data_IF_210483427828
#
_entry.id   IF_210483427828
#
_cell.length_a   1.000
_cell.length_b   1.000
_cell.length_c   1.000
_cell.angle_alpha   90.00
_cell.angle_beta   90.00
_cell.angle_gamma   90.00
#
_symmetry.space_group_name_H-M   'P 1'
#
loop_
_entity.id
_entity.type
_entity.pdbx_description
1 polymer ?
#
# COMPACT_ATOMS: atom_id res chain seq x y z
N UNK A 1 20.03 8.05 12.55
CA UNK A 1 18.70 7.91 12.61
C UNK A 1 17.77 6.78 12.23
N UNK A 2 16.39 6.36 12.84
CA UNK A 2 16.16 5.30 12.21
C UNK A 2 14.42 6.20 11.36
N UNK A 3 13.78 5.68 10.34
CA UNK A 3 13.08 6.08 9.84
C UNK A 3 12.59 5.03 8.82
N UNK A 4 11.58 5.28 7.63
CA UNK A 4 11.04 4.32 7.11
C UNK A 4 11.03 5.17 5.07
N UNK A 5 11.36 4.25 4.42
CA UNK A 5 11.19 4.32 2.97
C UNK A 5 10.28 4.98 2.57
N UNK A 6 9.72 5.98 1.87
CA UNK A 6 8.58 6.76 1.80
C UNK A 6 8.00 6.58 0.47
N UNK A 7 9.28 6.91 -0.43
CA UNK A 7 9.44 6.93 -2.16
C UNK A 7 11.28 6.52 -2.23
N UNK A 8 11.05 5.99 -3.59
CA UNK A 8 12.45 6.12 -4.10
C UNK A 8 12.77 6.22 -5.46
N UNK A 9 13.49 7.15 -6.27
CA UNK A 9 13.52 7.68 -7.75
C UNK A 9 15.19 7.57 -7.45
N UNK A 10 15.49 7.28 -9.06
CA UNK A 10 16.66 7.27 -9.68
C UNK A 10 17.92 7.00 -8.64
N UNK A 11 17.70 6.03 -8.00
CA UNK A 11 18.81 5.69 -6.93
C UNK A 11 18.72 6.53 -5.58
N UNK A 12 17.76 7.76 -5.19
CA UNK A 12 17.96 8.28 -4.29
C UNK A 12 15.97 7.81 -3.50
N UNK A 13 16.56 8.05 -2.04
CA UNK A 13 15.25 7.32 -1.14
C UNK A 13 14.97 8.51 -0.38
N UNK A 14 13.48 9.08 0.11
CA UNK A 14 12.78 9.63 0.46
C UNK A 14 12.47 8.94 1.80
N UNK A 15 13.54 8.94 2.73
CA UNK A 15 13.16 8.96 3.96
C UNK A 15 12.18 9.67 5.31
N UNK A 16 11.14 8.72 5.65
CA UNK A 16 10.43 9.41 6.99
C UNK A 16 11.37 9.47 7.70
N UNK A 17 11.69 10.30 8.83
CA UNK A 17 11.83 9.96 9.97
C UNK A 17 10.95 10.88 11.15
N UNK A 18 10.11 9.76 12.08
CA UNK A 18 9.46 10.45 12.88
C UNK A 18 9.75 12.11 13.61
N UNK A 19 8.97 13.01 13.70
CA UNK A 19 9.40 14.18 14.25
C UNK A 19 10.30 15.25 13.82
N UNK A 20 11.03 14.44 12.49
CA UNK A 20 12.22 15.62 11.99
C UNK A 20 11.71 15.59 10.32
N UNK A 21 10.72 14.83 9.82
CA UNK A 21 10.54 14.77 9.11
C UNK A 21 10.99 14.16 7.79
N UNK A 22 10.85 14.68 6.51
CA UNK A 22 11.49 13.40 4.96
C UNK A 22 12.90 13.78 4.79
N UNK A 23 14.02 13.01 4.78
CA UNK A 23 15.10 13.82 4.41
C UNK A 23 15.37 12.94 3.17
N UNK A 24 16.32 13.21 2.12
CA UNK A 24 17.13 12.92 0.70
C UNK A 24 18.06 11.93 0.96
N UNK A 25 17.94 10.79 0.75
CA UNK A 25 19.12 10.03 1.10
C UNK A 25 19.89 9.10 0.26
N UNK A 26 20.96 8.59 -0.43
CA UNK A 26 21.73 7.99 -1.24
C UNK A 26 21.67 6.72 -0.32
N UNK A 27 21.82 5.79 -0.96
CA UNK A 27 22.20 4.22 -0.64
C UNK A 27 23.51 3.74 -0.84
N UNK A 28 24.25 3.66 0.28
CA UNK A 28 26.05 3.15 0.09
C UNK A 28 25.72 1.94 -0.80
N UNK A 29 27.00 2.14 -1.21
CA UNK A 29 27.53 1.03 -2.69
C UNK A 29 28.04 -0.57 -2.05
N UNK A 30 27.87 -0.33 -0.79
CA UNK A 30 27.70 -1.71 -0.16
C UNK A 30 26.35 -2.64 -0.75
N UNK A 31 24.96 -2.04 -0.49
CA UNK A 31 23.87 -2.47 -0.93
C UNK A 31 24.36 -3.45 -2.27
N UNK A 32 24.70 -2.38 -3.39
CA UNK A 32 25.06 -3.09 -4.51
C UNK A 32 25.95 -4.72 -4.82
N UNK A 33 27.17 -4.80 -3.70
CA UNK A 33 27.97 -5.56 -3.25
C UNK A 33 26.90 -6.88 -2.57
N UNK A 34 25.96 -6.59 -2.06
CA UNK A 34 25.07 -7.41 -0.94
C UNK A 34 23.79 -7.74 -2.42
N UNK A 35 23.92 -6.99 -3.39
CA UNK A 35 22.66 -7.34 -4.13
C UNK A 35 21.32 -7.27 -3.25
N UNK A 36 20.89 -6.01 -2.39
CA UNK A 36 20.10 -5.65 -2.22
C UNK A 36 19.62 -4.60 -2.23
N UNK A 37 18.58 -5.04 -3.03
CA UNK A 37 18.22 -3.40 -3.16
C UNK A 37 16.87 -2.53 -2.30
N UNK A 38 17.44 -1.65 -1.71
CA UNK A 38 16.34 -0.46 -0.81
C UNK A 38 14.75 -0.42 -1.26
N UNK A 39 13.73 -1.13 -0.98
CA UNK A 39 12.39 -1.08 -1.60
C UNK A 39 11.19 0.43 -0.27
N UNK A 40 10.32 1.13 -1.07
CA UNK A 40 9.92 1.68 -0.19
C UNK A 40 8.97 0.85 0.62
N UNK A 41 8.84 1.48 2.12
CA UNK A 41 8.41 0.64 3.08
C UNK A 41 9.33 0.13 4.32
N UNK A 42 10.78 0.03 3.27
CA UNK A 42 11.51 -0.50 4.05
C UNK A 42 12.03 0.75 5.52
N UNK A 43 12.29 -0.44 6.34
CA UNK A 43 12.57 0.43 7.73
C UNK A 43 14.11 0.44 7.56
N UNK A 44 15.00 1.92 8.30
CA UNK A 44 16.10 1.83 7.59
C UNK A 44 16.86 2.52 8.57
N UNK A 45 18.39 2.57 9.02
CA UNK A 45 19.03 3.50 9.64
C UNK A 45 19.90 4.34 8.76
N UNK A 46 19.44 5.54 8.91
CA UNK A 46 20.65 6.89 8.16
C UNK A 46 21.30 7.49 8.70
N UNK A 47 22.45 7.82 8.48
CA UNK A 47 23.31 8.86 8.55
C UNK A 47 22.96 10.06 8.02
N UNK A 48 22.77 11.13 9.18
CA UNK A 48 22.32 12.64 8.33
C UNK A 48 23.52 13.13 8.15
N UNK A 49 23.87 13.75 6.78
CA UNK A 49 24.72 14.53 6.20
C UNK A 49 24.82 16.26 6.33
N UNK A 50 23.66 16.30 6.36
CA UNK A 50 23.38 17.95 6.80
C UNK A 50 21.87 18.33 7.13
N UNK A 51 21.43 18.43 8.03
CA UNK A 51 20.39 18.77 8.74
C UNK A 51 19.38 19.75 8.42
N UNK A 52 19.71 21.24 7.80
CA UNK A 52 18.88 22.07 7.87
C UNK A 52 18.68 21.56 6.06
N UNK A 53 19.14 21.13 5.49
CA UNK A 53 18.83 20.61 3.56
C UNK A 53 17.99 19.31 4.47
N UNK A 54 18.01 18.03 4.65
CA UNK A 54 17.67 17.12 5.35
C UNK A 54 18.25 16.39 4.14
N UNK A 55 19.55 16.03 4.00
CA UNK A 55 20.16 14.83 3.19
C UNK A 55 21.15 14.23 3.98
N UNK A 56 20.94 12.57 3.82
CA UNK A 56 21.86 11.62 4.62
C UNK A 56 21.97 10.96 3.40
N UNK A 57 22.53 9.64 3.89
CA UNK A 57 22.60 8.04 3.69
C UNK A 57 21.74 7.59 4.02
N UNK A 58 21.51 6.02 3.46
CA UNK A 58 20.96 4.82 4.04
C UNK A 58 21.69 4.08 4.26
N UNK A 59 22.39 3.75 5.86
CA UNK A 59 22.92 3.25 5.85
C UNK A 59 22.90 1.45 6.31
N UNK A 60 22.22 0.98 6.98
CA UNK A 60 21.55 -0.06 6.96
C UNK A 60 19.64 -0.10 6.70
N UNK A 61 19.79 -1.23 5.84
CA UNK A 61 18.28 -1.99 6.09
C UNK A 61 17.85 -3.23 6.88
N UNK A 62 16.84 -2.68 8.00
CA UNK A 62 16.27 -3.42 8.71
C UNK A 62 15.73 -4.78 8.18
N UNK A 63 15.94 -5.94 8.93
CA UNK A 63 15.04 -7.33 8.49
C UNK A 63 13.43 -6.87 8.13
N UNK A 64 13.31 -7.07 6.75
CA UNK A 64 11.98 -7.25 6.36
C UNK A 64 10.92 -8.12 7.22
N UNK A 65 9.93 -7.88 7.44
CA UNK A 65 8.59 -8.62 8.01
C UNK A 65 7.96 -8.89 6.66
N UNK A 66 8.04 -8.44 5.68
CA UNK A 66 7.12 -8.53 4.58
C UNK A 66 7.57 -8.01 3.20
N UNK A 67 7.54 -9.08 2.29
CA UNK A 67 7.91 -7.76 0.79
C UNK A 67 7.11 -8.59 -0.13
N UNK A 68 6.63 -7.89 -1.00
CA UNK A 68 6.15 -7.79 -1.85
C UNK A 68 6.86 -7.86 -3.76
N UNK A 69 6.68 -8.51 -4.62
CA UNK A 69 7.65 -8.76 -6.25
C UNK A 69 6.98 -7.58 -6.59
N UNK A 70 5.06 -7.02 -6.75
CA UNK A 70 4.72 -6.62 -7.40
C UNK A 70 3.25 -6.10 -6.57
N UNK A 71 3.43 -4.68 -6.26
CA UNK A 71 4.67 -4.04 -6.10
C UNK A 71 5.50 -4.39 -5.22
N UNK A 72 6.84 -3.57 -6.04
CA UNK A 72 7.68 -3.89 -5.40
C UNK A 72 8.15 -2.63 -3.98
N UNK A 73 7.55 -3.63 -2.87
CA UNK A 73 7.46 -2.50 -1.65
C UNK A 73 7.30 -4.19 -0.56
N UNK A 74 7.89 -3.35 0.80
CA UNK A 74 8.38 -3.97 1.99
C UNK A 74 8.00 -3.50 3.04
N UNK A 75 7.60 -4.46 4.03
CA UNK A 75 7.05 -4.14 5.32
C UNK A 75 5.29 -3.61 5.47
N UNK A 76 4.55 -3.89 4.35
CA UNK A 76 2.99 -3.46 4.37
C UNK A 76 2.22 -4.33 5.14
N UNK A 77 1.90 -3.47 5.47
CA UNK A 77 0.61 -4.23 6.86
C UNK A 77 -0.76 -4.64 6.26
N UNK A 78 -0.90 -4.04 5.35
CA UNK A 78 -2.28 -4.79 4.28
C UNK A 78 -2.36 -4.00 3.15
N UNK A 79 -3.10 -4.66 2.08
CA UNK A 79 -3.28 -4.62 1.01
C UNK A 79 -4.93 -3.68 0.78
N UNK A 80 -5.00 -2.66 -0.21
CA UNK A 80 -6.63 -2.58 -0.09
C UNK A 80 -6.74 -2.32 -1.77
N UNK A 81 -8.27 -3.25 -2.09
CA UNK A 81 -7.63 -3.56 -2.96
C UNK A 81 -9.46 -2.66 -3.92
N UNK A 82 -9.27 -2.02 -4.57
CA UNK A 82 -10.13 -0.78 -4.76
C UNK A 82 -10.75 -1.09 -6.07
N UNK A 83 -12.17 -1.48 -6.14
CA UNK A 83 -12.69 -1.56 -7.33
C UNK A 83 -14.33 -0.56 -7.29
N UNK A 84 -14.38 -0.17 -8.84
CA UNK A 84 -15.90 0.21 -9.13
C UNK A 84 -17.10 -1.18 -8.90
N UNK A 85 -17.84 -0.03 -7.95
CA UNK A 85 -19.19 -1.51 -7.45
C UNK A 85 -19.90 -1.18 -8.99
N UNK A 86 -19.85 0.10 -9.63
CA UNK A 86 -20.83 -0.06 -10.82
C UNK A 86 -19.53 0.96 -11.78
N UNK A 87 -19.78 0.93 -13.28
CA UNK A 87 -19.32 1.87 -14.21
C UNK A 87 -18.01 2.31 -14.19
N UNK A 88 -16.85 1.46 -15.25
CA UNK A 88 -16.83 0.02 -15.31
C UNK A 88 -17.55 -1.06 -14.00
N UNK A 89 -18.41 -2.04 -14.73
CA UNK A 89 -18.61 -3.27 -14.03
C UNK A 89 -17.13 -3.93 -13.33
N UNK A 90 -16.80 -4.30 -12.04
CA UNK A 90 -16.23 -4.98 -11.56
C UNK A 90 -15.40 -6.19 -12.34
N UNK A 91 -14.41 -6.34 -12.68
CA UNK A 91 -13.77 -7.91 -13.37
C UNK A 91 -13.68 -8.50 -12.10
N UNK A 92 -14.55 -9.24 -11.97
CA UNK A 92 -14.17 -10.51 -10.46
C UNK A 92 -13.10 -11.68 -10.93
N UNK A 93 -13.42 -11.69 -11.76
CA UNK A 93 -11.85 -12.98 -12.22
C UNK A 93 -10.55 -12.10 -11.80
N UNK A 94 -10.54 -10.81 -12.30
CA UNK A 94 -9.09 -10.37 -11.75
C UNK A 94 -9.09 -9.59 -10.31
N UNK A 95 -10.42 -9.25 -9.42
CA UNK A 95 -10.51 -9.46 -8.01
C UNK A 95 -9.90 -10.52 -7.33
N UNK A 96 -10.48 -11.76 -7.87
CA UNK A 96 -10.01 -12.81 -7.36
C UNK A 96 -8.78 -13.41 -6.89
N UNK A 97 -7.73 -13.08 -8.84
CA UNK A 97 -6.57 -13.04 -8.66
C UNK A 97 -5.96 -12.54 -7.83
N UNK A 98 -6.03 -11.26 -7.71
CA UNK A 98 -5.34 -10.34 -7.00
C UNK A 98 -5.43 -10.84 -5.64
N UNK A 99 -6.56 -11.18 -4.57
CA UNK A 99 -6.90 -11.76 -3.34
C UNK A 99 -5.93 -13.57 -3.47
N UNK A 100 -6.36 -14.35 -4.16
CA UNK A 100 -5.79 -15.55 -4.25
C UNK A 100 -3.70 -14.86 -4.17
N UNK A 101 -3.14 -14.27 -4.90
CA UNK A 101 -1.52 -13.24 -5.02
C UNK A 101 -1.33 -12.89 -3.59
N UNK A 102 -2.50 -11.75 -2.66
CA UNK A 102 -1.99 -11.72 -1.71
C UNK A 102 -2.31 -12.66 -0.47
N UNK A 103 -3.23 -13.71 -0.79
CA UNK A 103 -2.96 -15.09 0.47
C UNK A 103 -1.66 -15.64 0.15
N UNK A 104 -1.09 -15.88 -1.17
CA UNK A 104 0.00 -16.64 -1.31
C UNK A 104 1.26 -15.71 -0.45
N UNK A 105 1.42 -14.36 -0.54
CA UNK A 105 2.14 -13.44 0.24
C UNK A 105 1.62 -13.48 1.79
N UNK A 106 0.32 -14.08 1.89
CA UNK A 106 -0.07 -13.72 3.73
C UNK A 106 0.37 -12.06 3.86
N UNK A 107 0.01 -11.17 3.07
CA UNK A 107 -1.14 -10.23 3.16
C UNK A 107 -2.24 -9.82 3.53
N UNK A 108 -2.79 -9.13 4.56
CA UNK A 108 -4.15 -9.12 4.81
C UNK A 108 -4.81 -7.85 3.98
N UNK A 109 -5.69 -8.26 3.25
CA UNK A 109 -6.55 -7.64 2.33
C UNK A 109 -8.08 -7.15 2.97
N UNK A 110 -8.40 -5.73 2.37
CA UNK A 110 -9.16 -4.72 2.71
C UNK A 110 -10.30 -4.48 1.03
N UNK A 111 -10.87 -5.07 0.69
CA UNK A 111 -12.13 -5.03 -0.59
C UNK A 111 -12.79 -3.80 -0.45
N UNK A 112 -12.47 -2.74 -1.26
CA UNK A 112 -12.86 -1.42 -0.82
C UNK A 112 -13.93 -1.12 -2.68
N UNK A 113 -15.48 -1.51 -2.35
CA UNK A 113 -16.05 -1.12 -3.67
C UNK A 113 -16.78 0.79 -3.72
N UNK A 114 -15.83 0.81 -5.17
CA UNK A 114 -16.18 2.67 -4.81
C UNK A 114 -16.93 2.40 -5.51
N UNK A 115 -18.34 3.91 -5.74
CA UNK A 115 -19.14 4.24 -6.66
C UNK A 115 -20.26 3.42 -6.32
N UNK A 116 -20.44 3.17 -4.68
CA UNK A 116 -21.35 2.44 -4.42
C UNK A 116 -22.69 3.24 -4.09
N UNK A 117 -22.54 4.64 -4.56
CA UNK A 117 -23.77 5.45 -4.68
C UNK A 117 -24.59 4.87 -6.40
N UNK A 118 -23.83 4.03 -7.05
CA UNK A 118 -24.75 3.71 -8.39
C UNK A 118 -25.11 2.04 -8.39
N UNK A 119 -25.08 1.36 -7.04
CA UNK A 119 -25.50 -0.19 -6.42
C UNK A 119 -26.89 -0.08 -5.90
N UNK A 120 -27.52 -1.09 -5.69
CA UNK A 120 -28.49 -0.72 -4.91
C UNK A 120 -28.23 -1.73 -3.52
N UNK A 121 -28.97 -2.01 -2.52
CA UNK A 121 -28.44 -2.16 -1.46
C UNK A 121 -28.47 -4.08 -1.74
N UNK A 122 -29.26 -4.67 -2.60
CA UNK A 122 -29.74 -5.81 -3.07
C UNK A 122 -28.16 -6.65 -3.53
N UNK A 123 -27.64 -5.68 -4.18
CA UNK A 123 -25.98 -5.97 -5.22
C UNK A 123 -25.04 -5.77 -4.84
N UNK A 124 -25.15 -4.68 -3.34
CA UNK A 124 -24.27 -4.83 -2.37
C UNK A 124 -24.13 -6.37 -1.26
N UNK A 125 -25.30 -6.20 -1.32
CA UNK A 125 -25.44 -7.84 -0.29
C UNK A 125 -25.11 -8.73 -0.87
N UNK A 126 -25.47 -9.16 -2.84
CA UNK A 126 -24.41 -10.15 -3.10
C UNK A 126 -23.10 -10.23 -3.17
N UNK A 127 -22.79 -9.25 -2.85
CA UNK A 127 -21.23 -8.95 -2.80
C UNK A 127 -20.79 -9.09 -1.77
N UNK A 128 -21.30 -8.43 -0.52
CA UNK A 128 -20.95 -9.25 1.21
C UNK A 128 -21.04 -11.17 1.44
N UNK A 129 -21.96 -11.17 0.46
CA UNK A 129 -22.22 -13.21 0.82
C UNK A 129 -21.09 -13.33 0.21
N UNK A 130 -20.61 -13.05 -0.98
CA UNK A 130 -19.49 -13.62 -1.53
C UNK A 130 -18.31 -13.70 -1.34
N UNK A 131 -17.93 -12.32 -0.57
CA UNK A 131 -16.63 -12.12 -0.34
C UNK A 131 -16.39 -12.04 1.24
N UNK A 132 -17.20 -11.92 2.30
CA UNK A 132 -16.93 -11.77 3.13
C UNK A 132 -16.97 -13.45 4.00
N UNK A 133 -17.97 -14.57 3.31
CA UNK A 133 -17.77 -15.65 3.63
C UNK A 133 -16.82 -15.97 3.41
N UNK A 134 -15.86 -15.61 2.42
CA UNK A 134 -14.42 -16.02 1.82
C UNK A 134 -13.32 -15.43 3.21
N UNK A 135 -13.45 -14.66 4.12
CA UNK A 135 -12.96 -13.87 5.09
C UNK A 135 -12.55 -13.18 4.63
N UNK A 136 -12.86 -11.98 3.92
CA UNK A 136 -12.27 -10.58 3.66
C UNK A 136 -13.41 -9.69 4.14
N UNK A 137 -12.27 -8.31 4.48
CA UNK A 137 -13.51 -7.50 5.11
C UNK A 137 -13.60 -6.45 3.44
N UNK A 138 -14.79 -5.82 3.79
CA UNK A 138 -15.31 -5.49 2.48
C UNK A 138 -16.10 -3.93 2.97
N UNK A 139 -15.12 -2.68 2.58
CA UNK A 139 -15.87 -1.56 2.10
C UNK A 139 -16.82 -0.83 1.16
N UNK A 140 -17.59 -0.24 1.33
CA UNK A 140 -18.64 0.29 0.30
C UNK A 140 -18.77 1.56 0.25
N UNK A 141 -17.64 2.11 -0.58
CA UNK A 141 -17.61 3.79 -0.25
C UNK A 141 -18.07 4.44 -1.34
N UNK A 142 -18.49 5.57 -1.72
CA UNK A 142 -18.79 6.77 -2.73
C UNK A 142 -17.68 7.93 -2.59
N UNK A 143 -17.03 7.99 -3.38
CA UNK A 143 -15.86 9.31 -3.51
C UNK A 143 -16.66 10.61 -3.38
N UNK A 144 -17.71 10.43 -4.00
CA UNK A 144 -18.45 11.85 -4.89
C UNK A 144 -20.25 11.60 -3.48
N UNK A 145 -20.41 11.14 -3.01
CA UNK A 145 -21.45 11.12 -1.65
C UNK A 145 -20.47 11.45 -0.39
N UNK A 146 -19.13 10.97 -0.52
CA UNK A 146 -18.52 10.65 0.68
C UNK A 146 -19.26 9.79 1.23
N UNK A 147 -19.92 8.79 1.13
CA UNK A 147 -20.44 7.38 1.72
C UNK A 147 -19.18 7.00 2.49
N UNK A 148 -18.75 6.22 3.61
CA UNK A 148 -17.99 5.63 4.67
C UNK A 148 -16.68 5.90 4.24
N UNK A 149 -16.44 7.24 3.24
CA UNK A 149 -14.89 7.75 3.33
C UNK A 149 -13.80 7.68 4.61
N UNK A 150 -14.96 7.89 6.45
CA UNK A 150 -14.43 8.34 7.19
C UNK A 150 -13.70 7.35 7.82
N UNK A 151 -14.84 5.94 7.40
CA UNK A 151 -14.58 4.43 8.11
C UNK A 151 -13.35 3.69 7.44
N UNK A 152 -13.11 4.51 5.89
CA UNK A 152 -12.39 3.77 4.49
C UNK A 152 -10.59 4.56 5.80
N UNK A 153 -10.97 5.33 5.99
CA UNK A 153 -9.36 6.24 6.54
C UNK A 153 -9.28 5.93 8.05
N UNK A 154 -10.22 5.38 8.73
CA UNK A 154 -9.68 4.67 10.15
C UNK A 154 -9.37 3.44 9.70
N UNK A 155 -9.65 2.66 9.15
CA UNK A 155 -9.04 1.35 8.50
C UNK A 155 -7.62 1.40 8.14
N UNK A 156 -7.31 2.49 7.28
CA UNK A 156 -5.77 3.19 6.83
C UNK A 156 -5.00 3.48 8.21
N UNK A 157 -5.78 4.30 9.19
CA UNK A 157 -4.44 4.97 9.81
C UNK A 157 -3.31 3.96 11.14
N UNK A 158 -2.91 5.12 10.45
CA UNK A 158 -1.41 3.81 10.97
C UNK A 158 -0.83 2.87 10.83
N UNK A 159 -1.51 2.66 9.40
CA UNK A 159 -1.01 1.72 8.39
C UNK A 159 0.16 1.60 7.37
N UNK A 160 1.24 1.13 6.89
CA UNK A 160 1.73 0.96 5.77
C UNK A 160 1.25 -0.17 4.73
N UNK A 161 0.35 0.94 3.73
CA UNK A 161 -0.68 -0.12 2.91
C UNK A 161 -0.27 0.29 1.52
N UNK A 162 -0.44 -0.98 0.56
CA UNK A 162 -0.36 -0.83 -0.57
C UNK A 162 -1.36 -0.92 -1.35
N UNK A 163 -2.15 -0.18 -2.13
CA UNK A 163 -3.57 0.01 -2.72
C UNK A 163 -3.07 -0.47 -4.25
N UNK A 164 -4.15 -0.99 -4.75
CA UNK A 164 -4.14 -1.20 -6.29
C UNK A 164 -6.08 -0.94 -6.87
N UNK A 165 -5.83 0.28 -7.49
CA UNK A 165 -7.10 0.72 -8.32
C UNK A 165 -7.14 0.24 -9.92
N UNK A 166 -8.04 -0.74 -10.28
CA UNK A 166 -7.75 -1.06 -11.21
C UNK A 166 -8.72 -0.59 -12.17
N UNK A 167 -8.21 0.22 -13.01
CA UNK A 167 -9.06 1.33 -13.91
C UNK A 167 -8.43 0.63 -15.29
N UNK A 168 -9.31 -0.10 -16.13
CA UNK A 168 -9.52 -0.93 -17.43
C UNK A 168 -9.05 0.56 -18.09
N UNK A 169 -7.47 0.35 -19.40
CA UNK A 169 -7.83 1.69 -20.19
C UNK A 169 -8.75 1.83 -21.01
N UNK A 170 -9.65 2.71 -21.31
CA UNK A 170 -10.49 2.56 -22.26
C UNK A 170 -10.08 2.78 -23.47
#
# INVERSE_FOLDING_TARGET
MKGKIVKGISGFYYVHVAETGIYECKAKGIFRNQKIKPLVGDDVEIVVLDEEKKIGNVEKILPRTRELIRPAVANIDMALVIFAAAKPDPNFNLLDRFLCMMEYQKVPVTICFNKCDLVTEEQREVLRKIYELAGYELLFTSAKTQENVEKLKSVLQGKTVSYTHLTLPT
#
